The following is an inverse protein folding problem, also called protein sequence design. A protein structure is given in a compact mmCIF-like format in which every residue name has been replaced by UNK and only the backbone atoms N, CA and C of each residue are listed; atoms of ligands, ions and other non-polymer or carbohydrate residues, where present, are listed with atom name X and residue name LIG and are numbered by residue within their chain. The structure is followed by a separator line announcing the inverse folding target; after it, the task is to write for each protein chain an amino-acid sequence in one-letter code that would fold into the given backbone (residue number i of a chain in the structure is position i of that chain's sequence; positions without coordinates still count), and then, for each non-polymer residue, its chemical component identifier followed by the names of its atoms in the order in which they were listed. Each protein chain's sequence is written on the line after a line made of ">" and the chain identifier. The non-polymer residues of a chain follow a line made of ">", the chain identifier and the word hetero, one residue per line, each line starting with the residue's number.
data_IF_605450753695
#
_entry.id   IF_605450753695
#
_cell.length_a   1.000
_cell.length_b   1.000
_cell.length_c   1.000
_cell.angle_alpha   90.00
_cell.angle_beta   90.00
_cell.angle_gamma   90.00
#
_symmetry.space_group_name_H-M   'P 1'
#
loop_
_entity.id
_entity.type
_entity.pdbx_description
1 polymer ?
#
# COMPACT_ATOMS: atom_id res chain seq x y z
N UNK A 1 12.46 -22.50 16.72
CA UNK A 1 12.78 -21.54 17.73
C UNK A 1 14.01 -20.37 17.43
N UNK A 2 13.83 -19.22 17.06
CA UNK A 2 15.44 -18.11 16.83
C UNK A 2 15.59 -16.97 17.96
N UNK A 3 16.30 -16.35 17.97
CA UNK A 3 16.60 -15.11 19.22
C UNK A 3 17.82 -14.24 18.05
N UNK A 4 17.05 -12.94 18.03
CA UNK A 4 18.14 -12.06 17.58
C UNK A 4 18.27 -11.19 18.62
N UNK A 5 19.84 -10.47 18.54
CA UNK A 5 20.18 -9.55 19.08
C UNK A 5 19.68 -8.07 17.76
N UNK A 6 19.45 -6.87 18.77
CA UNK A 6 19.50 -5.79 18.21
C UNK A 6 20.00 -4.91 18.42
N UNK A 7 21.07 -4.23 17.46
CA UNK A 7 21.45 -3.07 18.29
C UNK A 7 21.41 -1.40 17.18
N UNK A 8 21.53 -0.65 18.06
CA UNK A 8 21.01 0.73 17.48
C UNK A 8 22.10 0.51 16.88
N UNK A 9 22.27 0.36 15.12
CA UNK A 9 23.37 0.97 14.23
C UNK A 9 23.72 2.91 14.37
N UNK A 10 24.72 3.37 13.61
CA UNK A 10 25.69 4.29 14.16
C UNK A 10 25.44 5.29 12.41
N UNK A 11 25.22 4.40 11.57
CA UNK A 11 24.99 4.94 10.18
C UNK A 11 23.27 5.08 9.69
N UNK A 12 23.15 6.28 9.33
CA UNK A 12 21.62 6.41 8.95
C UNK A 12 21.87 5.45 7.01
N UNK A 13 20.79 4.63 6.53
CA UNK A 13 19.11 5.00 6.84
C UNK A 13 19.11 3.77 7.95
N UNK A 14 20.00 2.85 8.28
CA UNK A 14 19.73 1.83 8.82
C UNK A 14 19.84 1.84 10.63
N UNK A 15 18.60 2.41 11.32
CA UNK A 15 18.99 2.42 13.05
C UNK A 15 17.75 2.49 13.36
N UNK A 16 17.16 1.86 14.49
CA UNK A 16 16.03 1.15 14.78
C UNK A 16 15.26 2.76 15.11
N UNK A 17 15.26 3.62 15.50
CA UNK A 17 14.63 4.73 15.59
C UNK A 17 13.88 4.89 13.93
N UNK A 18 14.94 5.22 13.10
CA UNK A 18 14.22 5.64 11.51
C UNK A 18 13.56 4.66 11.25
N UNK A 19 13.95 3.20 11.64
CA UNK A 19 13.24 1.80 10.80
C UNK A 19 11.28 2.56 11.94
N UNK A 20 11.34 2.49 13.22
CA UNK A 20 10.20 2.93 13.36
C UNK A 20 9.65 4.38 12.90
N UNK A 21 10.12 5.29 12.96
CA UNK A 21 9.79 6.87 12.29
C UNK A 21 9.38 5.91 10.81
N UNK A 22 9.97 5.32 9.88
CA UNK A 22 9.35 5.14 8.50
C UNK A 22 8.58 4.31 8.49
N UNK A 23 8.43 2.96 9.01
CA UNK A 23 7.11 2.24 9.49
C UNK A 23 5.55 3.08 9.59
N UNK A 24 5.82 4.20 10.30
CA UNK A 24 4.57 5.14 10.49
C UNK A 24 3.39 4.19 10.83
N UNK A 25 3.72 3.35 11.95
CA UNK A 25 2.37 2.52 12.79
C UNK A 25 0.73 3.19 12.79
N UNK A 26 1.28 4.27 13.66
CA UNK A 26 0.32 4.99 14.44
C UNK A 26 -0.69 5.57 13.16
N UNK A 27 0.14 6.33 12.39
CA UNK A 27 -0.83 6.90 11.14
C UNK A 27 -1.35 6.37 10.35
N UNK A 28 -0.98 5.05 9.96
CA UNK A 28 -1.60 3.73 9.22
C UNK A 28 -2.37 3.33 9.85
N UNK A 29 -2.52 3.35 11.37
CA UNK A 29 -3.66 2.70 12.13
C UNK A 29 -4.76 3.52 12.14
N UNK A 30 -4.43 5.01 12.50
CA UNK A 30 -5.55 6.21 12.55
C UNK A 30 -6.11 6.56 11.25
N UNK A 31 -5.06 6.17 9.98
CA UNK A 31 -6.07 6.57 8.33
C UNK A 31 -7.00 5.53 8.59
N UNK A 32 -7.27 4.54 9.42
CA UNK A 32 -7.68 3.30 8.80
C UNK A 32 -9.42 3.60 8.56
N UNK A 33 -10.63 2.75 7.48
CA UNK A 33 -11.54 3.16 7.33
C UNK A 33 -12.48 2.00 8.49
N UNK A 34 -13.26 2.23 9.13
CA UNK A 34 -14.33 1.65 9.61
C UNK A 34 -15.08 1.42 8.66
N UNK A 35 -15.97 -0.09 8.78
CA UNK A 35 -16.95 -0.40 7.85
C UNK A 35 -17.89 -0.97 8.92
N UNK A 36 -19.22 -1.16 8.38
CA UNK A 36 -20.26 -1.79 8.78
C UNK A 36 -20.19 -3.36 8.67
N UNK A 37 -20.35 -4.16 10.02
CA UNK A 37 -20.43 -5.23 9.61
C UNK A 37 -20.97 -6.05 8.28
N UNK A 38 -22.65 -5.53 8.06
CA UNK A 38 -23.15 -6.20 6.60
C UNK A 38 -22.31 -5.56 5.31
N UNK A 39 -21.96 -4.13 5.18
CA UNK A 39 -21.26 -3.82 3.88
C UNK A 39 -19.68 -4.89 4.04
N UNK A 40 -18.99 -5.35 5.41
CA UNK A 40 -17.80 -6.07 5.33
C UNK A 40 -18.74 -7.48 4.95
N UNK A 41 -19.21 -8.23 5.52
CA UNK A 41 -20.21 -9.59 4.94
C UNK A 41 -20.65 -9.52 3.35
N UNK A 42 -20.64 -8.39 2.61
CA UNK A 42 -21.08 -8.65 1.70
C UNK A 42 -19.88 -8.33 0.75
N UNK A 43 -18.61 -7.81 1.16
CA UNK A 43 -17.45 -7.84 0.49
C UNK A 43 -16.76 -8.46 0.50
N UNK A 44 -17.01 -9.96 1.26
CA UNK A 44 -16.86 -11.34 1.93
C UNK A 44 -17.12 -11.95 0.81
N UNK A 45 -18.77 -12.14 0.55
CA UNK A 45 -19.16 -12.87 -0.30
C UNK A 45 -18.76 -12.85 -1.59
N UNK A 46 -18.26 -11.29 -2.13
CA UNK A 46 -17.85 -10.53 -3.36
C UNK A 46 -16.54 -11.29 -3.69
N UNK A 47 -15.76 -11.27 -2.53
CA UNK A 47 -14.16 -11.35 -2.81
C UNK A 47 -14.25 -13.46 -3.03
N UNK A 48 -14.85 -13.95 -2.10
CA UNK A 48 -15.41 -15.55 -3.00
C UNK A 48 -15.74 -15.82 -3.87
N UNK A 49 -16.02 -15.23 -4.40
CA UNK A 49 -16.85 -15.47 -5.98
C UNK A 49 -15.54 -14.67 -6.85
N UNK A 50 -14.80 -13.83 -6.61
CA UNK A 50 -13.52 -13.18 -7.30
C UNK A 50 -12.17 -13.84 -7.40
N UNK A 51 -12.38 -15.12 -5.98
CA UNK A 51 -10.74 -16.19 -6.05
C UNK A 51 -10.87 -17.47 -7.13
N UNK A 52 -9.98 -17.63 -7.66
CA UNK A 52 -10.20 -17.72 -9.41
C UNK A 52 -10.88 -17.61 -9.85
N UNK A 53 -11.42 -16.62 -10.07
CA UNK A 53 -12.53 -16.09 -11.29
C UNK A 53 -11.42 -15.63 -12.44
N UNK A 54 -11.97 -15.19 -13.38
CA UNK A 54 -11.09 -14.70 -14.36
C UNK A 54 -12.14 -13.78 -15.54
N UNK A 55 -11.66 -12.67 -16.78
CA UNK A 55 -12.67 -12.14 -17.21
C UNK A 55 -13.62 -11.33 -16.61
N UNK A 56 -13.08 -10.44 -15.64
CA UNK A 56 -13.65 -10.00 -14.84
C UNK A 56 -13.36 -8.34 -14.52
N UNK A 57 -13.66 -7.41 -14.37
CA UNK A 57 -13.14 -5.70 -14.30
C UNK A 57 -13.46 -5.98 -12.73
N UNK A 58 -13.15 -4.95 -11.87
CA UNK A 58 -13.35 -4.11 -10.78
C UNK A 58 -13.64 -3.13 -9.98
N UNK A 59 -14.45 -2.81 -9.22
CA UNK A 59 -14.58 -1.74 -9.13
C UNK A 59 -13.55 -0.25 -9.00
N UNK A 60 -13.95 0.59 -9.40
CA UNK A 60 -12.74 1.28 -10.21
C UNK A 60 -12.95 2.68 -9.07
N UNK A 61 -13.69 2.55 -7.88
CA UNK A 61 -13.37 3.02 -6.33
C UNK A 61 -11.93 3.03 -5.49
N UNK A 62 -11.62 4.50 -5.88
CA UNK A 62 -10.24 4.35 -5.23
C UNK A 62 -10.19 5.37 -3.99
N UNK A 63 -11.08 6.19 -3.42
CA UNK A 63 -11.34 7.18 -2.31
C UNK A 63 -10.44 6.66 -1.24
N UNK A 64 -10.94 5.73 -0.80
CA UNK A 64 -10.58 4.97 0.55
C UNK A 64 -8.96 4.75 0.65
N UNK A 65 -8.45 4.87 -0.93
CA UNK A 65 -7.24 4.09 -0.77
C UNK A 65 -6.01 5.23 -0.91
N UNK A 66 -4.71 5.21 0.04
CA UNK A 66 -4.23 6.52 0.13
C UNK A 66 -3.44 6.20 -1.10
N UNK A 67 -2.95 7.66 -1.22
CA UNK A 67 -1.94 8.31 -2.85
C UNK A 67 -1.03 7.00 -2.47
N UNK A 68 -0.78 7.06 -3.83
CA UNK A 68 0.26 5.93 -4.12
C UNK A 68 0.01 4.72 -4.29
N UNK A 69 -1.23 4.10 -3.57
CA UNK A 69 -1.56 2.39 -3.55
C UNK A 69 -1.71 1.95 -4.79
N UNK A 70 -1.19 0.84 -5.13
CA UNK A 70 -1.61 0.39 -6.37
C UNK A 70 -2.43 -0.76 -6.11
N UNK A 71 -3.39 -0.93 -7.30
CA UNK A 71 -5.12 -1.47 -6.62
C UNK A 71 -5.36 -2.57 -8.03
N UNK A 72 -5.62 -3.59 -8.07
CA UNK A 72 -5.90 -4.31 -9.20
C UNK A 72 -7.31 -3.84 -9.90
N UNK A 73 -7.09 -3.43 -11.20
CA UNK A 73 -8.04 -3.22 -12.31
C UNK A 73 -8.83 -4.16 -12.96
N UNK A 74 -8.36 -5.17 -13.18
CA UNK A 74 -9.38 -6.11 -13.98
C UNK A 74 -8.23 -7.69 -13.96
N UNK A 75 -8.79 -8.88 -14.25
CA UNK A 75 -8.20 -10.11 -14.46
C UNK A 75 -8.60 -10.90 -15.81
N UNK A 76 -8.26 -10.57 -16.99
CA UNK A 76 -8.43 -10.90 -18.57
C UNK A 76 -9.01 -12.65 -18.11
N UNK A 77 -9.28 -13.01 -19.74
CA UNK A 77 -9.63 -14.48 -19.64
C UNK A 77 -8.63 -15.51 -19.85
N UNK A 78 -7.47 -15.27 -19.37
CA UNK A 78 -6.36 -15.57 -19.31
C UNK A 78 -5.39 -15.90 -17.72
N UNK A 79 -6.20 -15.22 -16.67
CA UNK A 79 -5.86 -14.76 -15.23
C UNK A 79 -4.96 -14.00 -15.29
N UNK A 80 -4.18 -12.73 -16.50
CA UNK A 80 -3.61 -12.30 -16.39
C UNK A 80 -4.22 -10.87 -15.59
N UNK A 81 -3.19 -10.28 -14.20
CA UNK A 81 -3.76 -9.60 -13.19
C UNK A 81 -2.86 -7.88 -13.82
N UNK A 82 -4.08 -7.38 -14.10
CA UNK A 82 -3.56 -5.68 -14.34
C UNK A 82 -3.72 -4.60 -12.93
N UNK A 83 -3.13 -3.78 -12.91
CA UNK A 83 -2.75 -3.21 -11.94
C UNK A 83 -2.65 -1.24 -12.42
N UNK A 84 -3.41 -0.75 -11.43
CA UNK A 84 -3.25 1.09 -11.59
C UNK A 84 -2.91 1.55 -10.36
N UNK A 85 -2.12 2.32 -10.23
CA UNK A 85 -1.53 2.87 -9.17
C UNK A 85 -2.39 4.65 -8.75
N UNK A 86 -2.97 4.70 -7.56
CA UNK A 86 -3.46 5.60 -6.95
C UNK A 86 -2.76 6.96 -7.05
N UNK A 87 -3.35 8.08 -7.67
CA UNK A 87 -1.89 9.73 -8.36
C UNK A 87 -1.70 9.69 -6.64
N UNK A 88 -0.53 10.14 -6.65
CA UNK A 88 0.32 10.68 -5.31
C UNK A 88 -0.06 11.99 -5.45
N UNK A 89 -0.72 12.63 -4.47
CA UNK A 89 -0.76 14.00 -4.38
C UNK A 89 0.46 14.86 -3.62
N UNK A 90 0.80 15.85 -5.19
CA UNK A 90 2.28 16.29 -4.66
C UNK A 90 1.77 17.93 -3.03
N UNK A 91 2.48 16.78 -2.37
CA UNK A 91 2.46 17.86 -1.42
C UNK A 91 3.52 18.88 -1.19
N UNK A 92 3.08 20.07 -1.07
CA UNK A 92 3.89 21.39 -0.74
C UNK A 92 5.35 21.06 -0.32
N UNK A 93 6.79 20.37 -1.07
CA UNK A 93 7.64 19.98 -0.15
C UNK A 93 8.26 19.22 -1.00
N UNK A 94 7.62 18.57 -2.36
CA UNK A 94 8.69 18.12 -3.34
C UNK A 94 9.37 16.32 -2.36
N UNK A 95 8.20 15.75 -1.60
CA UNK A 95 8.44 14.53 -1.32
C UNK A 95 7.00 13.79 -1.06
N UNK A 96 6.61 12.85 -2.12
CA UNK A 96 5.59 11.62 -2.31
C UNK A 96 5.67 10.61 -1.18
N UNK A 97 5.00 10.85 0.00
CA UNK A 97 4.99 9.72 1.19
C UNK A 97 4.01 8.41 0.87
N UNK A 98 4.65 8.09 -0.29
CA UNK A 98 4.68 6.21 -0.43
C UNK A 98 4.85 5.69 0.53
N UNK A 99 3.77 4.47 1.02
CA UNK A 99 3.30 3.69 1.89
C UNK A 99 4.75 2.59 2.20
N UNK A 100 5.94 3.11 3.01
CA UNK A 100 7.46 2.79 3.62
C UNK A 100 8.33 2.77 2.14
N UNK A 101 7.92 3.75 0.92
CA UNK A 101 9.06 3.72 0.09
C UNK A 101 10.69 4.34 0.34
N UNK A 102 11.83 3.69 0.37
CA UNK A 102 12.83 3.80 0.19
C UNK A 102 12.81 4.72 -0.49
N UNK A 103 13.77 6.22 -0.05
CA UNK A 103 14.21 7.37 -0.61
C UNK A 103 14.58 6.91 -1.77
N UNK A 104 14.01 6.88 -3.20
CA UNK A 104 14.88 6.89 -4.22
C UNK A 104 15.10 8.06 -4.91
N UNK A 105 16.38 8.66 -4.58
CA UNK A 105 17.11 9.90 -5.60
C UNK A 105 16.79 9.48 -6.85
N UNK A 106 15.89 10.58 -7.30
CA UNK A 106 15.34 10.41 -8.77
C UNK A 106 17.23 11.04 -8.94
N UNK A 107 18.39 10.54 -9.52
CA UNK A 107 19.14 11.12 -10.24
C UNK A 107 18.79 11.41 -11.89
N UNK A 108 18.36 12.93 -11.96
CA UNK A 108 17.90 13.31 -12.79
C UNK A 108 19.49 13.59 -13.88
N UNK A 109 19.40 12.47 -14.73
CA UNK A 109 20.26 12.34 -16.05
C UNK A 109 19.51 13.66 -16.97
N UNK A 110 21.12 14.39 -17.22
CA UNK A 110 20.83 15.92 -17.79
C UNK A 110 19.95 15.86 -19.06
#
# INVERSE_FOLDING_TARGET
>A
MFSLRLNNGQHRPFNLSNIASVLGVTEKLQSSHETLPEKFVGTMEMMEHRYGAKDFETSKDTSLLPPGTFYLTQVDSMYWRFYDQKPVEKTAGGKAKCCNGLQMATSGVP
#
